data_IF_596268927934
#
_entry.id   IF_596268927934
#
_cell.length_a   1.000
_cell.length_b   1.000
_cell.length_c   1.000
_cell.angle_alpha   90.00
_cell.angle_beta   90.00
_cell.angle_gamma   90.00
#
_symmetry.space_group_name_H-M   'P 1'
#
loop_
_entity.id
_entity.type
_entity.pdbx_description
1 polymer ?
#
# COMPACT_ATOMS: atom_id res chain seq x y z
N UNK A 1 58.74 22.86 33.30
CA UNK A 1 59.10 21.90 32.34
C UNK A 1 58.89 20.28 33.18
N UNK A 2 57.70 19.22 32.38
CA UNK A 2 56.48 19.77 31.48
C UNK A 2 55.05 18.95 32.33
N UNK A 3 54.56 19.57 32.60
CA UNK A 3 53.10 19.95 31.50
C UNK A 3 52.57 17.97 31.31
N UNK A 4 51.39 18.08 31.44
CA UNK A 4 49.92 17.47 31.22
C UNK A 4 49.81 15.83 31.44
N UNK A 5 49.11 15.40 32.12
CA UNK A 5 47.78 15.54 32.22
C UNK A 5 47.42 13.88 31.48
N UNK A 6 46.07 13.37 32.76
CA UNK A 6 45.80 11.89 32.32
C UNK A 6 44.70 11.28 31.00
N UNK A 7 44.44 9.97 30.95
CA UNK A 7 43.38 10.14 30.19
C UNK A 7 43.17 7.90 30.40
N UNK A 8 42.20 7.94 31.19
CA UNK A 8 42.20 6.76 31.55
C UNK A 8 41.88 5.21 30.72
N UNK A 9 42.11 4.47 29.86
CA UNK A 9 42.16 3.25 29.38
C UNK A 9 40.84 2.56 29.75
N UNK A 10 39.69 2.76 30.12
CA UNK A 10 38.63 1.98 30.07
C UNK A 10 38.57 0.70 29.13
N UNK A 11 39.06 -0.53 29.96
CA UNK A 11 39.11 -1.89 29.23
C UNK A 11 37.32 -1.81 29.25
N UNK A 12 37.04 -2.62 27.51
CA UNK A 12 35.50 -2.80 27.80
C UNK A 12 34.69 -3.82 28.85
N UNK A 13 34.22 -3.94 28.80
CA UNK A 13 33.11 -4.82 29.83
C UNK A 13 32.87 -6.32 29.18
N UNK A 14 33.22 -7.22 29.90
CA UNK A 14 32.28 -8.26 28.59
C UNK A 14 31.47 -8.83 29.14
N UNK A 15 30.20 -7.93 28.95
CA UNK A 15 28.89 -7.92 29.01
C UNK A 15 28.14 -7.26 27.68
N UNK A 16 28.17 -6.98 26.84
CA UNK A 16 28.11 -6.53 25.59
C UNK A 16 27.53 -8.50 24.39
N UNK A 17 26.39 -9.00 25.14
CA UNK A 17 25.90 -9.77 24.17
C UNK A 17 24.67 -9.14 23.95
N UNK A 18 24.37 -8.43 23.49
CA UNK A 18 23.13 -7.53 23.01
C UNK A 18 22.75 -8.28 21.78
N UNK A 19 21.66 -8.85 20.99
CA UNK A 19 21.18 -9.51 20.03
C UNK A 19 21.52 -10.92 19.30
N UNK A 20 21.42 -11.61 20.50
CA UNK A 20 20.86 -13.05 20.45
C UNK A 20 18.97 -12.76 20.48
N UNK A 21 18.71 -11.84 19.81
CA UNK A 21 17.36 -11.84 19.83
C UNK A 21 16.98 -12.89 18.25
N UNK A 22 16.34 -13.87 18.84
CA UNK A 22 15.49 -14.83 17.34
C UNK A 22 14.91 -13.92 16.78
N UNK A 23 15.23 -13.95 15.50
CA UNK A 23 14.72 -13.04 14.38
C UNK A 23 13.17 -13.34 14.22
N UNK A 24 12.46 -12.43 14.24
CA UNK A 24 11.00 -13.01 14.15
C UNK A 24 10.26 -13.97 13.05
N UNK A 25 9.84 -15.19 13.01
CA UNK A 25 9.20 -15.88 12.06
C UNK A 25 8.36 -15.30 11.08
N UNK A 26 7.90 -14.11 11.50
CA UNK A 26 7.12 -13.15 10.80
C UNK A 26 7.56 -12.10 9.31
N UNK A 27 8.90 -12.72 9.05
CA UNK A 27 9.43 -11.81 7.99
C UNK A 27 9.23 -12.52 6.31
N UNK A 28 7.70 -11.71 6.94
CA UNK A 28 6.17 -11.91 5.54
C UNK A 28 6.62 -11.27 4.39
N UNK A 29 6.85 -11.05 3.28
CA UNK A 29 6.75 -10.01 1.78
C UNK A 29 5.47 -9.31 1.52
N UNK A 30 6.17 -8.33 2.26
CA UNK A 30 4.40 -7.13 2.81
C UNK A 30 3.52 -7.23 1.81
N UNK A 31 2.29 -7.41 2.06
CA UNK A 31 1.30 -6.65 1.59
C UNK A 31 0.90 -5.41 2.39
N UNK A 32 0.15 -4.66 1.68
CA UNK A 32 -0.53 -3.12 1.97
C UNK A 32 -0.17 -2.52 1.56
N UNK A 33 -0.18 -1.39 2.10
CA UNK A 33 -0.34 0.40 1.53
C UNK A 33 0.90 1.13 3.01
N UNK A 34 2.01 2.11 2.54
CA UNK A 34 2.59 2.51 2.75
C UNK A 34 1.52 3.78 3.84
N UNK A 35 2.32 3.26 5.43
CA UNK A 35 1.94 4.12 6.32
C UNK A 35 1.23 5.87 6.14
N UNK A 36 1.94 6.31 5.36
CA UNK A 36 1.71 7.89 4.81
C UNK A 36 1.30 8.28 3.95
N UNK A 37 0.64 7.68 3.31
CA UNK A 37 -0.69 7.27 2.41
C UNK A 37 -2.01 8.19 2.78
N UNK A 38 -2.21 9.59 2.59
CA UNK A 38 -3.15 9.68 3.00
C UNK A 38 -4.72 9.24 2.52
N UNK A 39 -5.34 8.79 3.21
CA UNK A 39 -7.06 7.99 2.81
C UNK A 39 -7.75 9.19 3.28
N UNK A 40 -8.74 9.15 2.76
CA UNK A 40 -10.24 10.22 2.75
C UNK A 40 -10.88 9.79 3.60
N UNK A 41 -10.79 10.60 4.91
CA UNK A 41 -11.72 10.45 6.08
C UNK A 41 -13.16 11.62 6.11
N UNK A 42 -14.65 11.11 6.69
CA UNK A 42 -15.51 12.23 6.57
C UNK A 42 -14.74 13.31 7.26
N UNK A 43 -13.98 13.47 8.27
CA UNK A 43 -13.17 15.25 8.84
C UNK A 43 -11.95 15.83 7.65
N UNK A 44 -12.01 14.62 6.48
CA UNK A 44 -10.18 15.21 5.98
C UNK A 44 -9.81 13.81 5.70
N UNK A 45 -8.24 14.41 4.77
CA UNK A 45 -7.49 13.63 4.58
C UNK A 45 -6.99 12.93 6.18
N UNK A 46 -6.90 11.82 6.35
CA UNK A 46 -5.73 10.94 7.17
C UNK A 46 -4.80 9.87 6.88
N UNK A 47 -3.26 10.08 7.38
CA UNK A 47 -2.44 8.97 7.32
C UNK A 47 -3.05 7.36 7.58
N UNK A 48 -2.51 6.79 6.64
CA UNK A 48 -3.13 5.25 6.92
C UNK A 48 -2.64 4.57 7.92
N UNK A 49 -1.25 5.28 8.70
CA UNK A 49 -0.79 4.89 9.95
C UNK A 49 -2.03 5.38 10.81
N UNK A 50 -2.64 5.94 10.84
CA UNK A 50 -3.63 6.64 12.32
C UNK A 50 -5.11 5.91 12.15
N UNK A 51 -5.39 5.53 11.19
CA UNK A 51 -6.42 4.48 10.74
C UNK A 51 -6.85 3.39 11.85
N UNK A 52 -7.84 3.28 12.75
CA UNK A 52 -8.22 2.43 13.50
C UNK A 52 -9.47 1.54 12.82
N UNK A 53 -9.79 0.04 13.67
CA UNK A 53 -11.17 -0.16 13.55
C UNK A 53 -12.11 0.41 13.69
N UNK A 54 -13.47 0.44 13.08
CA UNK A 54 -14.45 1.64 13.03
C UNK A 54 -14.08 2.74 12.60
N UNK A 55 -13.17 3.47 12.23
CA UNK A 55 -13.04 4.95 11.03
C UNK A 55 -13.67 4.22 10.15
N UNK A 56 -13.94 5.58 9.41
CA UNK A 56 -14.97 5.19 7.79
C UNK A 56 -13.86 5.98 6.64
N UNK A 57 -13.51 5.22 5.88
CA UNK A 57 -12.87 5.51 4.43
C UNK A 57 -13.46 5.45 3.46
N UNK A 58 -13.31 6.63 2.48
CA UNK A 58 -14.35 7.09 1.48
C UNK A 58 -13.63 5.60 0.30
N UNK A 59 -14.24 5.01 -0.33
CA UNK A 59 -14.74 4.11 -1.41
C UNK A 59 -14.89 4.18 -2.51
N UNK A 60 -14.33 3.67 -3.59
CA UNK A 60 -14.60 3.78 -4.97
C UNK A 60 -16.11 3.74 -4.52
N UNK A 61 -17.01 2.41 -5.18
CA UNK A 61 -18.48 2.28 -5.17
C UNK A 61 -19.37 2.33 -4.32
N UNK A 62 -18.86 2.44 -2.51
CA UNK A 62 -19.53 2.43 -2.01
C UNK A 62 -19.66 3.41 -0.95
N UNK A 63 -19.25 4.65 -1.43
CA UNK A 63 -18.71 5.62 -0.57
C UNK A 63 -18.13 5.57 1.14
N UNK A 64 -18.40 6.10 2.07
CA UNK A 64 -18.20 6.01 3.10
C UNK A 64 -18.32 4.53 4.14
N UNK A 65 -16.94 3.65 4.37
CA UNK A 65 -16.94 2.35 4.44
C UNK A 65 -16.16 2.17 5.85
N UNK A 66 -16.63 1.26 6.82
CA UNK A 66 -15.72 1.58 7.81
C UNK A 66 -14.56 0.20 8.08
N UNK A 67 -13.82 0.56 8.21
CA UNK A 67 -12.85 -0.56 9.27
C UNK A 67 -12.98 -1.45 9.76
N UNK A 68 -12.92 -2.90 9.56
CA UNK A 68 -13.31 -4.03 10.09
C UNK A 68 -12.03 -4.23 10.65
N UNK A 69 -10.75 -4.19 10.63
CA UNK A 69 -9.82 -4.73 11.21
C UNK A 69 -8.80 -4.21 10.58
N UNK A 70 -7.08 -3.77 11.30
CA UNK A 70 -6.25 -3.26 10.74
C UNK A 70 -4.96 -4.15 11.41
N UNK A 71 -4.48 -4.30 9.96
CA UNK A 71 -3.04 -5.55 10.48
C UNK A 71 -1.75 -4.38 10.03
N UNK A 72 -0.86 -3.95 10.73
CA UNK A 72 0.30 -3.49 10.96
C UNK A 72 1.85 -4.41 10.43
N UNK A 73 2.17 -4.16 9.02
CA UNK A 73 3.40 -5.03 8.72
C UNK A 73 4.71 -4.47 8.70
N UNK A 74 5.89 -4.49 9.24
CA UNK A 74 7.04 -3.84 9.12
C UNK A 74 7.77 -4.88 8.57
N UNK A 75 9.21 -4.44 7.85
CA UNK A 75 9.97 -5.59 7.35
C UNK A 75 11.10 -5.64 7.90
N UNK A 76 11.18 -6.42 8.74
CA UNK A 76 12.21 -7.09 9.73
C UNK A 76 13.17 -7.42 8.84
N UNK A 77 14.51 -7.63 9.23
CA UNK A 77 15.66 -7.59 8.39
C UNK A 77 15.66 -8.91 8.22
N UNK A 78 15.72 -9.18 6.42
CA UNK A 78 15.78 -10.53 6.71
C UNK A 78 17.14 -11.22 6.73
N UNK A 79 17.10 -12.35 7.43
CA UNK A 79 18.11 -13.61 7.44
C UNK A 79 19.22 -13.35 6.14
N UNK A 80 18.64 -13.63 4.79
CA UNK A 80 19.07 -13.26 3.46
C UNK A 80 18.99 -12.06 2.65
N UNK A 81 19.48 -11.28 2.18
CA UNK A 81 18.93 -10.49 0.89
C UNK A 81 17.54 -11.00 0.27
N UNK A 82 16.62 -10.02 0.29
CA UNK A 82 15.22 -10.42 -0.42
C UNK A 82 15.69 -10.29 -1.72
N UNK A 83 14.64 -11.41 -2.63
CA UNK A 83 14.99 -11.05 -4.19
C UNK A 83 14.55 -9.76 -4.36
N UNK A 84 14.89 -9.18 -5.98
CA UNK A 84 14.19 -7.58 -5.98
C UNK A 84 12.84 -7.95 -6.41
N UNK A 85 12.25 -8.90 -6.85
CA UNK A 85 10.78 -9.22 -6.91
C UNK A 85 10.18 -8.83 -5.46
N UNK A 86 10.48 -8.97 -4.73
CA UNK A 86 10.10 -8.69 -3.23
C UNK A 86 10.51 -7.40 -2.85
N UNK A 87 11.13 -7.16 -3.13
CA UNK A 87 11.21 -5.39 -2.78
C UNK A 87 9.91 -4.60 -3.02
N UNK A 88 9.57 -3.31 -1.81
CA UNK A 88 8.49 -2.40 -2.07
C UNK A 88 8.70 -1.28 -3.22
N UNK A 89 7.58 -1.29 -4.07
CA UNK A 89 7.37 -0.07 -5.33
C UNK A 89 7.57 1.54 -4.08
N UNK A 90 8.46 2.26 -4.70
CA UNK A 90 8.30 3.50 -4.44
C UNK A 90 7.13 4.43 -5.41
N UNK A 91 6.48 4.80 -4.55
CA UNK A 91 5.67 5.47 -5.91
C UNK A 91 5.90 6.69 -5.35
N UNK A 92 6.11 7.93 -6.70
CA UNK A 92 6.48 9.05 -6.43
C UNK A 92 5.32 10.51 -5.64
N UNK A 93 5.47 11.03 -5.19
CA UNK A 93 4.64 11.89 -4.67
C UNK A 93 3.53 12.65 -5.87
N UNK A 94 2.59 12.98 -5.69
CA UNK A 94 1.37 13.23 -6.54
C UNK A 94 0.97 12.30 -7.44
N UNK A 95 1.34 11.05 -7.19
CA UNK A 95 1.33 9.36 -7.60
C UNK A 95 -0.04 8.73 -7.38
N UNK A 96 0.01 8.58 -6.02
CA UNK A 96 -0.91 7.60 -4.59
C UNK A 96 -1.19 8.60 -3.98
N UNK A 97 -0.08 9.17 -3.59
CA UNK A 97 -0.10 9.59 -1.74
C UNK A 97 0.32 11.55 -1.84
N UNK A 98 0.42 11.82 -1.49
CA UNK A 98 0.45 13.11 -0.42
C UNK A 98 1.08 14.13 -1.72
N UNK A 99 2.43 15.26 -1.18
CA UNK A 99 3.24 15.71 -1.76
C UNK A 99 4.72 15.13 -1.36
N UNK A 100 4.48 13.47 -1.00
CA UNK A 100 5.35 13.03 -0.16
C UNK A 100 5.60 11.54 -0.66
N UNK A 101 6.88 10.87 -1.25
CA UNK A 101 7.01 9.53 -2.03
C UNK A 101 6.22 8.61 -0.79
N UNK A 102 5.44 7.32 -1.41
CA UNK A 102 5.37 6.44 -0.49
C UNK A 102 5.38 4.96 -0.77
N UNK A 103 5.70 3.64 -0.39
CA UNK A 103 5.32 2.41 -0.39
C UNK A 103 4.33 2.27 -0.93
N UNK A 104 4.32 1.17 -1.61
CA UNK A 104 3.82 -0.01 -1.54
C UNK A 104 4.35 -1.38 -1.64
N UNK A 105 3.37 -2.55 -0.98
CA UNK A 105 3.74 -3.46 -1.71
C UNK A 105 3.81 -4.61 -2.76
N UNK A 106 4.57 -4.91 -3.13
CA UNK A 106 4.73 -5.48 -4.59
C UNK A 106 3.08 -6.18 -5.01
N UNK A 107 2.43 -7.04 -4.14
CA UNK A 107 1.36 -7.45 -4.14
C UNK A 107 0.11 -6.66 -3.91
N UNK A 108 0.66 -5.74 -3.66
CA UNK A 108 -0.77 -4.44 -3.32
C UNK A 108 -1.54 -4.50 -4.61
N UNK A 109 -2.78 -4.48 -4.79
CA UNK A 109 -3.82 -4.31 -5.75
C UNK A 109 -4.24 -2.95 -5.67
N UNK A 110 -3.97 -2.33 -7.22
CA UNK A 110 -4.06 -0.88 -7.24
C UNK A 110 -4.94 -0.66 -8.86
N UNK A 111 -5.94 -0.17 -8.38
CA UNK A 111 -6.80 -0.43 -9.21
C UNK A 111 -6.88 0.92 -10.01
N UNK A 112 -6.68 0.64 -11.17
CA UNK A 112 -6.38 1.38 -12.83
C UNK A 112 -7.27 1.75 -13.37
N UNK A 113 -7.36 2.50 -14.28
CA UNK A 113 -8.53 2.43 -15.47
C UNK A 113 -7.60 2.45 -17.03
N UNK A 114 -8.73 2.09 -17.98
CA UNK A 114 -8.03 2.20 -18.81
C UNK A 114 -8.93 1.34 -19.86
N UNK A 115 -8.80 2.24 -20.97
CA UNK A 115 -9.55 1.89 -22.59
C UNK A 115 -9.29 0.73 -23.31
N UNK A 116 -7.79 0.02 -22.91
CA UNK A 116 -7.32 -1.28 -23.12
C UNK A 116 -8.04 -2.61 -22.26
N UNK A 117 -8.02 -2.02 -20.65
CA UNK A 117 -8.28 -3.11 -20.07
C UNK A 117 -10.00 -3.19 -20.51
N UNK A 118 -10.82 -2.29 -20.94
CA UNK A 118 -12.37 -2.35 -21.22
C UNK A 118 -12.20 -3.16 -22.79
N UNK A 119 -11.47 -3.22 -23.08
CA UNK A 119 -11.27 -3.88 -24.70
C UNK A 119 -11.15 -5.01 -24.48
N UNK A 120 -9.95 -6.02 -23.20
CA UNK A 120 -9.57 -6.61 -23.39
C UNK A 120 -11.00 -7.49 -22.03
N UNK A 121 -11.10 -6.86 -21.05
CA UNK A 121 -11.90 -7.66 -20.18
C UNK A 121 -13.49 -7.10 -19.87
N UNK A 122 -13.71 -6.50 -20.98
CA UNK A 122 -15.33 -5.85 -20.64
C UNK A 122 -15.55 -4.93 -19.62
N UNK A 123 -14.25 -4.33 -18.43
CA UNK A 123 -14.64 -3.42 -17.75
C UNK A 123 -13.34 -1.98 -17.56
N UNK A 124 -13.57 -1.03 -17.43
CA UNK A 124 -12.67 -0.25 -18.03
C UNK A 124 -11.40 0.36 -16.23
N UNK A 125 -12.27 -0.64 -15.24
CA UNK A 125 -11.45 -0.56 -14.12
C UNK A 125 -10.99 -1.80 -13.64
N UNK A 126 -9.44 -2.37 -13.56
CA UNK A 126 -9.34 -3.63 -13.22
C UNK A 126 -8.09 -3.29 -12.31
N UNK A 127 -8.04 -4.11 -11.60
CA UNK A 127 -7.09 -4.37 -9.98
C UNK A 127 -5.42 -4.66 -10.64
N UNK A 128 -4.55 -4.36 -10.87
CA UNK A 128 -3.17 -4.91 -10.79
C UNK A 128 -2.37 -5.18 -9.39
N UNK A 129 -1.54 -5.85 -9.82
CA UNK A 129 -0.48 -5.93 -8.45
C UNK A 129 0.28 -4.23 -8.91
N UNK A 130 0.88 -3.85 -7.47
CA UNK A 130 1.84 -2.75 -7.63
C UNK A 130 2.96 -3.46 -8.61
N UNK A 131 3.60 -4.56 -8.62
CA UNK A 131 4.85 -5.11 -9.35
C UNK A 131 4.89 -4.44 -10.52
N UNK A 132 2.99 -5.11 -11.33
CA UNK A 132 3.36 -4.60 -12.49
C UNK A 132 3.10 -3.10 -13.30
N UNK A 133 3.37 -2.23 -12.26
CA UNK A 133 3.92 -0.98 -12.16
C UNK A 133 4.97 -0.35 -12.15
N UNK A 134 6.07 -1.19 -12.12
CA UNK A 134 7.61 -1.32 -12.19
C UNK A 134 7.82 -0.22 -13.60
N UNK A 135 8.46 0.79 -13.08
CA UNK A 135 8.73 2.00 -14.52
C UNK A 135 8.10 2.69 -15.24
N UNK A 136 6.67 2.75 -14.74
CA UNK A 136 5.18 3.45 -15.18
C UNK A 136 5.47 4.60 -13.52
N UNK A 137 4.91 5.77 -14.13
CA UNK A 137 4.63 7.31 -13.49
C UNK A 137 6.11 7.47 -12.58
N UNK A 138 7.23 6.82 -12.88
CA UNK A 138 8.68 6.88 -12.03
C UNK A 138 8.46 5.68 -10.82
N UNK A 139 7.54 5.26 -11.04
CA UNK A 139 7.46 3.74 -9.78
C UNK A 139 8.71 3.18 -9.90
N UNK A 140 9.33 2.87 -8.95
CA UNK A 140 10.35 1.94 -8.85
C UNK A 140 10.49 0.99 -8.10
N UNK A 141 11.28 -0.29 -8.14
CA UNK A 141 11.80 -0.93 -6.71
C UNK A 141 12.15 -0.31 -5.97
N UNK A 142 12.76 -0.32 -4.74
CA UNK A 142 13.41 0.10 -3.47
C UNK A 142 14.07 -1.47 -2.93
N UNK A 143 15.16 -1.20 -2.26
CA UNK A 143 15.61 -1.85 -1.25
C UNK A 143 15.15 -1.94 -0.14
N UNK A 144 13.89 -2.93 0.44
CA UNK A 144 13.60 -3.13 2.32
C UNK A 144 14.79 -2.30 2.89
N UNK A 145 13.89 -1.36 3.79
CA UNK A 145 14.87 -0.86 4.81
C UNK A 145 13.97 -1.12 5.90
N UNK A 146 14.46 -1.04 7.18
CA UNK A 146 13.88 -1.65 8.59
C UNK A 146 13.30 -0.80 8.75
N UNK A 147 12.83 0.34 8.19
CA UNK A 147 12.42 1.77 8.26
C UNK A 147 10.64 1.70 7.34
N UNK A 148 10.77 0.71 6.36
CA UNK A 148 9.69 0.37 5.71
C UNK A 148 8.20 -0.28 6.84
N UNK A 149 7.24 0.87 6.40
CA UNK A 149 6.15 0.10 7.02
C UNK A 149 4.75 0.44 6.46
N UNK A 150 3.90 -0.95 6.64
CA UNK A 150 2.74 -0.95 5.67
C UNK A 150 1.64 -1.74 6.65
N UNK A 151 0.55 -1.10 6.25
CA UNK A 151 -0.79 -1.24 7.15
C UNK A 151 -1.52 -2.08 5.86
N UNK A 152 -2.29 -2.97 6.39
CA UNK A 152 -3.39 -3.62 5.57
C UNK A 152 -4.81 -3.42 6.46
N UNK A 153 -5.62 -2.81 5.81
CA UNK A 153 -6.98 -2.28 6.47
C UNK A 153 -7.73 -3.25 5.24
N UNK A 154 -8.84 -3.82 6.28
CA UNK A 154 -10.09 -4.71 6.17
C UNK A 154 -11.17 -4.32 6.57
N UNK A 155 -12.59 -4.88 5.32
CA UNK A 155 -13.55 -3.95 5.57
C UNK A 155 -14.50 -5.57 5.30
N UNK A 156 -15.83 -4.84 5.55
CA UNK A 156 -16.30 -6.05 5.56
C UNK A 156 -16.64 -7.26 4.03
N UNK A 157 -16.33 -6.48 3.20
CA UNK A 157 -16.40 -6.79 2.04
C UNK A 157 -14.97 -6.25 1.64
N UNK A 158 -14.33 -6.65 0.40
CA UNK A 158 -13.10 -5.85 -0.59
C UNK A 158 -13.64 -4.73 -0.64
N UNK A 159 -12.97 -3.75 -0.52
CA UNK A 159 -13.04 -2.43 -0.69
C UNK A 159 -12.00 -1.44 -1.31
N UNK A 160 -12.46 -0.77 -2.40
CA UNK A 160 -10.96 0.05 -2.80
C UNK A 160 -11.00 0.98 -2.23
N UNK A 161 -10.17 1.52 -1.74
CA UNK A 161 -10.36 2.97 -0.66
C UNK A 161 -9.78 3.78 -1.25
N UNK A 162 -10.00 5.30 -1.26
CA UNK A 162 -9.34 6.60 -2.38
C UNK A 162 -8.34 7.20 -1.19
N UNK A 163 -7.52 7.29 -2.09
CA UNK A 163 -6.27 8.34 -1.86
C UNK A 163 -6.71 9.84 -1.61
N UNK A 164 -5.99 10.53 -1.28
CA UNK A 164 -6.47 12.25 -1.08
C UNK A 164 -5.80 12.60 -2.79
N UNK A 165 -5.24 11.98 -3.33
CA UNK A 165 -4.92 12.23 -4.68
C UNK A 165 -5.61 11.48 -5.87
N UNK A 166 -6.26 10.87 -5.66
CA UNK A 166 -6.96 9.59 -6.63
C UNK A 166 -6.68 8.05 -6.96
N UNK A 167 -5.15 7.87 -6.10
CA UNK A 167 -4.97 6.95 -6.02
C UNK A 167 -6.28 5.85 -5.58
N UNK A 168 -6.60 4.80 -6.37
CA UNK A 168 -7.31 3.81 -5.85
C UNK A 168 -6.36 2.41 -5.34
N UNK A 169 -6.59 1.90 -4.09
CA UNK A 169 -6.05 0.79 -3.54
C UNK A 169 -6.91 -0.24 -3.02
N UNK A 170 -7.06 -1.60 -3.65
CA UNK A 170 -7.65 -2.51 -3.15
C UNK A 170 -7.85 -2.90 -1.77
N UNK A 171 -8.33 -3.09 -0.94
CA UNK A 171 -8.07 -3.36 0.46
C UNK A 171 -8.98 -4.56 0.85
N UNK A 172 -8.55 -5.81 1.34
CA UNK A 172 -9.13 -7.17 1.23
C UNK A 172 -10.64 -7.17 2.20
N UNK A 173 -11.38 -7.82 2.11
CA UNK A 173 -12.25 -8.37 3.32
C UNK A 173 -11.87 -8.86 4.68
N UNK A 174 -12.45 -8.79 5.76
CA UNK A 174 -11.83 -9.36 7.18
C UNK A 174 -10.95 -10.56 7.02
N UNK A 175 -9.99 -10.71 7.71
CA UNK A 175 -8.80 -11.17 7.61
C UNK A 175 -9.50 -12.84 7.83
N UNK A 176 -8.89 -13.47 7.06
CA UNK A 176 -9.26 -15.10 7.00
C UNK A 176 -8.79 -15.63 8.14
N UNK A 177 -7.71 -15.28 8.83
CA UNK A 177 -6.95 -16.07 10.37
C UNK A 177 -7.78 -16.08 11.78
N UNK A 178 -9.05 -14.67 11.54
CA UNK A 178 -9.12 -14.27 12.89
C UNK A 178 -10.88 -14.61 13.08
N UNK A 179 -11.19 -15.96 12.91
CA UNK A 179 -12.46 -16.26 13.15
C UNK A 179 -12.30 -18.53 13.15
N UNK A 180 -12.32 -18.61 14.32
CA UNK A 180 -13.12 -19.96 14.28
C UNK A 180 -14.37 -20.14 14.21
N UNK A 181 -14.88 -19.53 13.15
CA UNK A 181 -16.66 -19.68 13.25
C UNK A 181 -16.68 -20.01 11.50
N UNK A 182 -17.03 -21.19 11.14
CA UNK A 182 -17.84 -21.72 10.42
C UNK A 182 -17.69 -20.90 8.81
N UNK A 183 -17.77 -22.19 7.82
CA UNK A 183 -17.60 -21.38 6.40
C UNK A 183 -18.59 -21.39 5.16
N UNK A 184 -19.85 -20.43 6.11
CA UNK A 184 -21.03 -20.54 5.01
C UNK A 184 -21.72 -19.59 4.43
N UNK A 185 -20.60 -18.26 4.78
CA UNK A 185 -21.07 -16.98 4.31
C UNK A 185 -19.82 -16.05 3.25
N UNK A 186 -18.86 -16.96 3.31
CA UNK A 186 -17.54 -16.24 2.47
C UNK A 186 -17.64 -16.61 1.06
N UNK A 187 -18.33 -17.03 0.19
CA UNK A 187 -18.59 -18.04 -0.89
C UNK A 187 -19.32 -17.09 -2.05
N UNK A 188 -19.36 -15.28 -1.89
CA UNK A 188 -19.74 -14.49 -2.60
C UNK A 188 -18.16 -13.54 -3.38
N UNK A 189 -18.72 -13.84 -4.37
CA UNK A 189 -17.64 -13.41 -5.46
C UNK A 189 -16.76 -12.38 -5.20
N UNK A 190 -15.36 -12.48 -4.67
CA UNK A 190 -14.91 -10.85 -4.72
C UNK A 190 -14.95 -10.02 -5.50
N UNK A 191 -16.07 -8.66 -5.24
CA UNK A 191 -16.06 -7.61 -5.99
C UNK A 191 -14.88 -7.06 -6.96
N UNK A 192 -13.93 -7.41 -6.27
CA UNK A 192 -12.74 -6.66 -7.44
C UNK A 192 -11.49 -7.94 -6.85
N UNK A 193 -11.22 -8.48 -8.47
CA UNK A 193 -10.19 -9.33 -8.46
C UNK A 193 -8.83 -8.94 -8.73
N UNK A 194 -7.59 -8.91 -8.18
CA UNK A 194 -6.23 -8.58 -8.86
C UNK A 194 -5.83 -9.38 -9.93
N UNK A 195 -5.77 -9.39 -11.23
CA UNK A 195 -4.92 -9.93 -12.43
C UNK A 195 -3.97 -10.43 -12.14
N UNK A 196 -3.70 -11.45 -12.66
CA UNK A 196 -2.63 -12.38 -12.11
C UNK A 196 -1.30 -11.51 -12.80
N UNK A 197 -0.09 -11.80 -12.29
CA UNK A 197 0.70 -10.46 -12.73
C UNK A 197 1.03 -10.59 -14.33
N UNK A 198 1.10 -11.74 -14.71
CA UNK A 198 1.22 -11.89 -16.18
C UNK A 198 0.68 -10.87 -17.27
N UNK A 199 -0.89 -11.06 -16.83
CA UNK A 199 -2.28 -10.73 -17.55
C UNK A 199 -1.98 -8.95 -17.11
N UNK A 200 -1.48 -8.36 -16.38
CA UNK A 200 -1.38 -6.88 -15.56
C UNK A 200 -0.28 -6.63 -16.60
N UNK A 201 1.08 -7.51 -16.42
CA UNK A 201 2.25 -6.63 -17.55
C UNK A 201 2.04 -6.65 -19.01
N UNK A 202 1.27 -7.84 -19.44
CA UNK A 202 0.89 -7.25 -20.37
C UNK A 202 -0.38 -6.00 -21.24
N UNK A 203 -1.39 -6.02 -19.87
CA UNK A 203 -2.12 -5.02 -20.14
C UNK A 203 -0.94 -3.28 -20.04
N UNK A 204 0.04 -3.22 -19.06
CA UNK A 204 0.44 -2.34 -18.99
C UNK A 204 1.79 -1.57 -20.10
N UNK A 205 1.64 -3.01 -21.19
CA UNK A 205 2.51 -2.78 -22.09
C UNK A 205 1.92 -2.17 -23.13
N UNK A 206 0.71 -3.08 -23.03
CA UNK A 206 -0.30 -2.68 -24.39
C UNK A 206 -0.37 -1.35 -23.93
N UNK A 207 -1.00 -0.31 -22.92
CA UNK A 207 -0.90 1.19 -22.43
C UNK A 207 -0.08 1.76 -22.48
N UNK A 208 1.07 1.54 -22.82
CA UNK A 208 2.30 2.19 -23.42
C UNK A 208 2.77 2.41 -24.71
N UNK A 209 1.71 1.38 -25.61
CA UNK A 209 1.74 1.90 -26.99
C UNK A 209 0.51 3.24 -26.75
N UNK A 210 -0.60 3.65 -26.03
CA UNK A 210 -1.09 4.19 -26.45
C UNK A 210 -1.26 5.56 -25.01
N UNK A 211 -0.60 6.66 -25.52
CA UNK A 211 -0.19 7.90 -24.85
C UNK A 211 -0.39 7.38 -23.23
N UNK A 212 0.57 7.19 -22.29
CA UNK A 212 0.67 7.26 -20.69
C UNK A 212 -0.20 7.77 -20.08
N UNK A 213 -1.29 6.88 -19.68
CA UNK A 213 -2.21 6.63 -19.14
C UNK A 213 -2.44 6.87 -17.48
N UNK A 214 -1.55 6.22 -16.73
CA UNK A 214 -1.23 6.09 -14.98
C UNK A 214 -1.10 7.34 -14.66
N UNK A 215 0.22 8.73 -14.94
CA UNK A 215 -0.49 9.86 -14.38
C UNK A 215 -1.50 10.63 -14.72
N UNK A 216 -1.50 10.55 -15.88
CA UNK A 216 -3.09 11.64 -16.16
C UNK A 216 -4.25 11.16 -15.60
N UNK A 217 -4.42 9.86 -14.91
CA UNK A 217 -5.51 9.23 -14.33
C UNK A 217 -5.65 9.77 -12.93
N UNK A 218 -4.41 9.76 -12.19
CA UNK A 218 -4.75 9.79 -11.21
C UNK A 218 -4.90 11.66 -10.82
N UNK A 219 -4.35 12.35 -11.83
CA UNK A 219 -4.77 13.67 -11.36
C UNK A 219 -6.08 14.36 -12.18
N UNK A 220 -7.12 13.01 -13.09
CA UNK A 220 -7.99 13.23 -13.67
C UNK A 220 -9.12 13.09 -12.12
N UNK A 221 -8.90 11.80 -11.55
CA UNK A 221 -9.47 11.49 -10.49
C UNK A 221 -9.41 12.70 -9.49
N UNK A 222 -8.50 12.79 -9.04
CA UNK A 222 -8.30 13.61 -8.01
C UNK A 222 -8.73 15.57 -7.93
N UNK A 223 -8.99 15.83 -9.43
CA UNK A 223 -10.45 17.02 -9.98
C UNK A 223 -11.38 15.99 -9.73
N UNK A 224 -11.77 14.56 -9.93
CA UNK A 224 -12.78 14.27 -9.37
C UNK A 224 -13.76 13.99 -7.87
N UNK A 225 -12.47 13.66 -7.09
CA UNK A 225 -13.08 13.35 -5.76
C UNK A 225 -12.81 14.83 -5.08
N UNK A 226 -12.70 15.98 -5.72
CA UNK A 226 -12.32 17.48 -4.94
C UNK A 226 -13.72 17.63 -5.00
N UNK A 227 -14.15 17.61 -6.37
CA UNK A 227 -16.05 17.57 -6.69
C UNK A 227 -17.08 16.89 -5.65
N UNK A 228 -16.31 15.83 -5.96
CA UNK A 228 -17.50 14.60 -4.85
C UNK A 228 -17.14 15.44 -3.17
N UNK A 229 -16.04 15.21 -3.09
CA UNK A 229 -16.19 15.97 -1.08
C UNK A 229 -16.95 17.18 -1.00
N UNK A 230 -16.74 17.92 -2.00
CA UNK A 230 -17.66 19.84 -1.80
C UNK A 230 -19.04 19.48 -1.68
N UNK A 231 -19.63 18.14 -2.81
CA UNK A 231 -20.79 17.69 -2.66
C UNK A 231 -21.97 17.12 -1.08
N UNK A 232 -20.85 16.03 -0.85
CA UNK A 232 -20.32 15.35 0.37
C UNK A 232 -20.80 16.32 1.47
N UNK A 233 -20.43 17.30 1.82
CA UNK A 233 -20.29 18.59 2.93
C UNK A 233 -21.32 19.82 2.71
N UNK A 234 -22.44 19.14 1.79
CA UNK A 234 -23.38 20.08 1.46
C UNK A 234 -24.76 19.79 2.35
N UNK A 235 -24.85 20.45 3.05
CA UNK A 235 -25.77 20.07 4.14
C UNK A 235 -27.67 19.73 3.21
#
# INVERSE_FOLDING_TARGET
>A
MNLLSASAALTPDPAETDDLLDPDPACTPAFGIGYNIPLLTPDGPRPAASIAPGDAILTFDNGFQKVSSVERVGYCKPRAPLPPTLWPLLVPAGTVGDNVETLLAPEQGVMVESDVAEALFGDPFVVVPAAALDGEAGIHRVPPSAQARFIVLHFDRAEVVVTQHGGLLMCPPRNPGMIWETPEDDARPLEYTVLPLLDALELIAAERGSETALLAQFERRSGDISAALIHAKKP
#
